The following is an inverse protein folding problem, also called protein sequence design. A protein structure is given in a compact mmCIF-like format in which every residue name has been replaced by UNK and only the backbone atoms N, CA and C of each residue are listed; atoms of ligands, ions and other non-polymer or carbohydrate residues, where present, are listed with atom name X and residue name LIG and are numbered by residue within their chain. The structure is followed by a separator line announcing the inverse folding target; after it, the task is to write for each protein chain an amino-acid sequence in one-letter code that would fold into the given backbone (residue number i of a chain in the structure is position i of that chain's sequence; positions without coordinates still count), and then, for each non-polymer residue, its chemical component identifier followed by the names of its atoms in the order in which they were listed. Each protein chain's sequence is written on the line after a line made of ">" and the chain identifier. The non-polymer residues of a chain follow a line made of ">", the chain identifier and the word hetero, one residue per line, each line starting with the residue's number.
data_IF_092529258850
#
_entry.id   IF_092529258850
#
_cell.length_a   1.000
_cell.length_b   1.000
_cell.length_c   1.000
_cell.angle_alpha   90.00
_cell.angle_beta   90.00
_cell.angle_gamma   90.00
#
_symmetry.space_group_name_H-M   'P 1'
#
loop_
_entity.id
_entity.type
_entity.pdbx_description
1 polymer ?
#
# COMPACT_ATOMS: atom_id res chain seq x y z
N UNK A 1 5.28 3.44 -13.96
CA UNK A 1 5.64 1.91 -14.41
C UNK A 1 6.72 1.58 -14.64
N UNK A 2 6.99 0.55 -13.33
CA UNK A 2 8.79 0.14 -13.33
C UNK A 2 7.74 -0.96 -14.61
N UNK A 3 8.88 -1.03 -15.27
CA UNK A 3 9.08 -2.69 -16.38
C UNK A 3 9.75 -3.08 -15.14
N UNK A 4 9.37 -4.25 -15.33
CA UNK A 4 9.84 -6.33 -14.40
C UNK A 4 11.14 -5.86 -15.10
N UNK A 5 12.05 -6.01 -14.90
CA UNK A 5 13.87 -5.92 -15.29
C UNK A 5 14.17 -7.47 -14.60
N UNK A 6 13.23 -8.12 -14.71
CA UNK A 6 13.85 -9.39 -14.17
C UNK A 6 14.04 -9.47 -12.61
N UNK A 7 13.65 -8.45 -11.92
CA UNK A 7 13.50 -8.31 -10.33
C UNK A 7 13.03 -9.35 -9.49
N UNK A 8 12.72 -9.88 -9.30
CA UNK A 8 12.28 -10.64 -7.69
C UNK A 8 11.57 -9.72 -7.24
N UNK A 9 10.10 -10.07 -6.53
CA UNK A 9 9.22 -9.00 -5.58
C UNK A 9 10.11 -9.08 -4.17
N UNK A 10 11.02 -9.81 -3.52
CA UNK A 10 11.99 -9.76 -2.79
C UNK A 10 12.64 -8.02 -2.90
N UNK A 11 13.37 -8.21 -4.04
CA UNK A 11 14.55 -7.13 -4.18
C UNK A 11 13.74 -5.94 -4.39
N UNK A 12 12.32 -5.88 -5.42
CA UNK A 12 11.69 -4.72 -5.21
C UNK A 12 11.40 -4.33 -3.81
N UNK A 13 10.87 -4.82 -2.83
CA UNK A 13 10.28 -4.89 -1.71
C UNK A 13 11.82 -3.79 -1.27
N UNK A 14 12.66 -4.77 -0.90
CA UNK A 14 14.00 -4.67 -0.32
C UNK A 14 14.43 -3.13 -0.84
N UNK A 15 14.71 -2.85 -2.08
CA UNK A 15 15.01 -1.61 -2.88
C UNK A 15 13.90 -0.51 -2.32
N UNK A 16 12.58 -0.60 -2.04
CA UNK A 16 11.87 0.10 -1.62
C UNK A 16 11.68 0.56 -0.05
N UNK A 17 12.34 -0.24 0.69
CA UNK A 17 12.25 -0.95 2.55
C UNK A 17 13.79 1.11 2.13
N UNK A 18 14.67 -0.02 1.77
CA UNK A 18 15.91 0.83 1.97
C UNK A 18 16.36 2.07 1.25
N UNK A 19 15.36 2.79 0.37
CA UNK A 19 15.80 3.64 -0.63
C UNK A 19 14.26 4.83 -0.47
N UNK A 20 13.04 4.33 -0.56
CA UNK A 20 11.68 4.71 -0.67
C UNK A 20 11.20 5.33 1.02
N UNK A 21 11.63 4.42 1.68
CA UNK A 21 10.86 4.33 3.12
C UNK A 21 10.88 5.58 3.72
N UNK A 22 12.55 5.75 3.20
CA UNK A 22 13.08 7.16 3.92
C UNK A 22 13.24 8.13 3.56
N UNK A 23 12.72 8.42 2.42
CA UNK A 23 11.88 10.04 1.29
C UNK A 23 11.00 10.08 2.26
N UNK A 24 10.75 11.48 2.44
CA UNK A 24 9.36 12.65 2.69
C UNK A 24 9.01 13.30 2.04
N UNK A 25 9.83 13.22 0.43
CA UNK A 25 9.65 14.43 -0.27
C UNK A 25 9.23 13.35 -1.85
N UNK A 26 8.07 13.21 -2.25
CA UNK A 26 7.58 12.62 -3.30
C UNK A 26 8.47 10.66 -3.48
N UNK A 27 8.11 10.66 -2.14
CA UNK A 27 8.10 9.29 -1.53
C UNK A 27 7.44 8.36 -2.38
N UNK A 28 8.07 7.35 -3.12
CA UNK A 28 7.25 6.01 -4.02
C UNK A 28 6.24 5.59 -3.13
N UNK A 29 5.15 5.29 -2.90
CA UNK A 29 4.05 4.32 -2.52
C UNK A 29 4.58 2.51 -3.14
N UNK A 30 4.31 1.87 -1.77
CA UNK A 30 4.18 0.45 -2.26
C UNK A 30 2.89 -0.39 -2.34
N UNK A 31 2.39 -0.96 -3.67
CA UNK A 31 1.26 -1.60 -3.75
C UNK A 31 2.07 -2.72 -3.76
N UNK A 32 0.51 -3.83 -2.90
CA UNK A 32 0.96 -4.95 -2.63
C UNK A 32 -0.50 -5.89 -2.94
N UNK A 33 -0.49 -6.74 -3.75
CA UNK A 33 -1.70 -7.14 -4.57
C UNK A 33 -1.46 -8.57 -4.37
N UNK A 34 -2.27 -9.57 -3.66
CA UNK A 34 -2.72 -10.42 -3.92
C UNK A 34 -4.18 -10.85 -2.71
N UNK A 35 -4.14 -12.32 -2.90
CA UNK A 35 -5.31 -12.87 -2.26
C UNK A 35 -5.31 -12.14 -0.53
N UNK A 36 -6.75 -12.12 0.47
CA UNK A 36 -6.53 -12.33 1.60
C UNK A 36 -6.02 -13.40 2.16
N UNK A 37 -5.06 -13.13 3.23
CA UNK A 37 -4.54 -14.21 3.77
C UNK A 37 -2.78 -14.27 3.20
N UNK A 38 -2.79 -13.56 2.62
CA UNK A 38 -1.02 -13.75 1.65
C UNK A 38 -0.35 -12.96 2.39
N UNK A 39 -0.55 -12.10 3.98
CA UNK A 39 0.89 -11.77 5.11
C UNK A 39 0.42 -10.16 3.93
N UNK A 40 0.05 -9.66 3.38
CA UNK A 40 0.31 -8.33 3.24
C UNK A 40 0.32 -6.98 3.96
N UNK A 41 -0.63 -7.28 5.09
CA UNK A 41 -1.14 -6.70 6.33
C UNK A 41 0.04 -7.01 7.28
N UNK A 42 0.38 -8.12 7.72
CA UNK A 42 1.50 -8.68 8.92
C UNK A 42 3.18 -7.92 7.68
N UNK A 43 3.18 -7.99 7.01
CA UNK A 43 4.52 -7.36 6.34
C UNK A 43 4.46 -5.94 6.60
N UNK A 44 3.51 -5.29 6.20
CA UNK A 44 3.44 -3.58 6.46
C UNK A 44 3.41 -3.24 8.15
N UNK A 45 2.78 -4.80 9.31
CA UNK A 45 2.87 -4.31 10.39
C UNK A 45 4.68 -4.70 11.68
N UNK A 46 4.89 -5.67 10.39
CA UNK A 46 6.17 -5.80 10.64
C UNK A 46 7.49 -4.59 10.10
N UNK A 47 7.64 -3.85 9.67
CA UNK A 47 8.19 -2.67 9.31
C UNK A 47 8.58 -2.02 11.52
N UNK A 48 9.54 -1.61 11.15
CA UNK A 48 10.15 -0.91 12.28
C UNK A 48 9.18 0.25 12.02
N UNK A 49 8.19 0.90 12.93
CA UNK A 49 7.87 2.35 12.98
C UNK A 49 6.60 2.68 13.55
N UNK A 50 6.55 3.51 14.06
CA UNK A 50 4.86 4.23 14.06
C UNK A 50 4.12 4.29 12.60
N UNK A 51 3.19 4.04 12.60
CA UNK A 51 2.24 4.14 11.39
C UNK A 51 0.78 4.10 11.49
N UNK A 52 0.28 5.18 10.23
CA UNK A 52 -1.05 5.08 10.48
C UNK A 52 -1.87 4.04 9.63
N UNK A 53 -3.05 3.48 9.65
CA UNK A 53 -3.66 2.39 9.56
C UNK A 53 -5.08 3.13 8.98
N UNK A 54 -5.32 2.71 7.72
CA UNK A 54 -6.32 3.50 7.55
C UNK A 54 -6.87 1.87 7.12
N UNK A 55 -8.31 1.50 6.82
CA UNK A 55 -9.22 0.55 6.72
C UNK A 55 -10.44 0.58 6.38
N UNK A 56 -10.56 1.83 6.03
CA UNK A 56 -12.21 2.77 5.58
C UNK A 56 -12.50 3.14 6.74
N UNK A 57 -12.04 3.52 7.63
CA UNK A 57 -12.18 4.63 8.38
C UNK A 57 -10.82 5.52 9.10
N UNK A 58 -11.06 6.55 9.26
CA UNK A 58 -10.14 7.71 9.57
C UNK A 58 -9.21 7.59 11.00
N UNK A 59 -10.33 6.91 11.96
CA UNK A 59 -9.86 6.95 13.06
C UNK A 59 -8.85 8.31 13.97
N UNK A 60 -8.94 9.84 13.38
CA UNK A 60 -8.34 10.99 13.25
C UNK A 60 -7.72 11.11 14.76
N UNK A 61 -8.65 10.28 15.72
CA UNK A 61 -7.94 10.59 17.37
C UNK A 61 -6.50 9.66 17.16
N UNK A 62 -6.52 8.98 16.42
CA UNK A 62 -5.09 7.61 16.48
C UNK A 62 -4.20 8.35 15.45
N UNK A 63 -4.44 9.23 14.59
CA UNK A 63 -3.34 9.71 13.40
C UNK A 63 -2.75 10.30 13.83
N UNK A 64 -1.32 9.96 13.40
CA UNK A 64 0.22 10.91 13.89
C UNK A 64 0.76 10.93 12.48
N UNK A 65 0.50 12.75 12.40
CA UNK A 65 1.04 13.49 11.29
C UNK A 65 2.82 12.96 11.16
N UNK A 66 3.80 12.44 12.28
CA UNK A 66 4.61 12.21 12.20
C UNK A 66 4.84 10.51 12.46
N UNK A 67 4.06 9.70 11.84
CA UNK A 67 3.89 8.75 11.60
C UNK A 67 5.06 8.39 10.25
N UNK A 68 5.60 7.27 10.29
CA UNK A 68 6.82 6.47 9.63
C UNK A 68 6.01 6.94 7.90
N UNK A 69 5.34 6.24 7.58
CA UNK A 69 4.59 5.85 6.95
C UNK A 69 2.93 5.31 6.95
N UNK A 70 1.74 5.27 6.27
CA UNK A 70 0.42 5.00 6.28
C UNK A 70 0.07 3.63 5.31
N UNK A 71 -0.67 3.12 5.86
CA UNK A 71 -0.56 1.43 5.66
C UNK A 71 -2.66 1.99 5.02
N UNK A 72 -3.05 1.44 3.71
CA UNK A 72 -4.27 1.89 3.56
C UNK A 72 -4.58 0.13 3.06
N UNK A 73 -5.36 -0.13 3.26
CA UNK A 73 -6.38 -1.54 3.30
C UNK A 73 -7.36 -1.32 3.30
N UNK A 74 -8.28 -2.29 2.50
CA UNK A 74 -9.58 -2.44 1.57
C UNK A 74 -10.08 -1.34 1.35
N UNK A 75 -9.51 -0.57 0.51
CA UNK A 75 -9.95 0.87 -0.10
C UNK A 75 -10.72 0.64 -1.26
N UNK A 76 -11.72 1.07 -1.80
CA UNK A 76 -12.39 0.65 -2.79
C UNK A 76 -12.04 2.06 -3.62
N UNK A 77 -11.12 1.95 -4.77
CA UNK A 77 -10.47 2.92 -4.92
C UNK A 77 -11.25 3.30 -5.98
N UNK A 78 -11.91 2.66 -6.92
CA UNK A 78 -13.05 3.16 -7.69
C UNK A 78 -14.52 4.40 -7.06
N UNK A 79 -14.58 3.92 -5.76
CA UNK A 79 -15.63 4.54 -4.68
C UNK A 79 -14.67 5.82 -4.00
N UNK A 80 -13.41 5.93 -4.05
CA UNK A 80 -12.79 6.52 -2.84
C UNK A 80 -13.18 7.76 -2.26
N UNK A 81 -13.48 8.62 -3.52
CA UNK A 81 -14.01 9.95 -3.36
C UNK A 81 -15.43 9.97 -3.13
N UNK A 82 -16.67 8.81 -3.94
CA UNK A 82 -17.92 8.73 -4.04
C UNK A 82 -18.34 8.47 -2.32
N UNK A 83 -17.32 7.92 -1.45
CA UNK A 83 -17.71 7.37 0.09
C UNK A 83 -16.98 8.92 0.87
N UNK A 84 -16.51 9.85 0.68
CA UNK A 84 -15.97 11.29 1.09
C UNK A 84 -15.07 11.50 1.50
N UNK A 85 -14.12 10.33 0.79
CA UNK A 85 -12.76 10.51 1.07
C UNK A 85 -11.51 11.31 0.61
N UNK A 86 -10.60 11.95 0.89
CA UNK A 86 -9.65 12.93 0.29
C UNK A 86 -9.64 12.34 -0.94
N UNK A 87 -9.31 13.29 -2.01
CA UNK A 87 -8.98 12.67 -3.53
C UNK A 87 -7.74 12.07 -3.01
N UNK A 88 -8.10 11.00 -4.22
CA UNK A 88 -6.78 10.08 -4.03
C UNK A 88 -5.21 10.69 -4.73
N UNK A 89 -5.14 11.93 -5.51
CA UNK A 89 -4.21 12.69 -5.58
C UNK A 89 -3.20 13.17 -4.22
N UNK A 90 -4.40 13.22 -3.11
CA UNK A 90 -3.81 14.16 -2.02
C UNK A 90 -2.80 13.14 -1.51
N UNK A 91 -3.38 11.74 -1.22
CA UNK A 91 -2.57 10.76 -0.68
C UNK A 91 -1.44 10.37 -1.63
N UNK A 92 -1.93 10.47 -2.64
CA UNK A 92 -0.62 9.93 -4.29
C UNK A 92 0.34 10.74 -4.41
N UNK A 93 0.28 11.72 -3.79
CA UNK A 93 1.45 12.91 -5.16
C UNK A 93 2.08 13.52 -4.12
N UNK A 94 1.39 13.61 -2.43
CA UNK A 94 2.11 14.21 -1.12
C UNK A 94 2.58 15.84 -1.45
N UNK A 95 1.39 16.08 -2.47
CA UNK A 95 1.39 17.79 -3.05
C UNK A 95 1.05 18.52 -1.78
N UNK A 96 0.21 18.44 -0.64
CA UNK A 96 -0.66 19.76 0.27
C UNK A 96 -1.23 18.96 0.95
N UNK A 97 -0.81 19.10 1.97
CA UNK A 97 -2.26 18.89 3.27
C UNK A 97 -3.48 18.72 3.15
N UNK A 98 -4.40 18.16 3.23
CA UNK A 98 -5.53 18.07 3.51
C UNK A 98 -6.24 17.95 4.97
N UNK A 99 -7.91 18.11 4.95
CA UNK A 99 -8.85 17.89 5.80
C UNK A 99 -9.31 16.59 6.13
N UNK A 100 -9.01 15.82 6.68
CA UNK A 100 -9.93 15.06 6.75
C UNK A 100 -11.22 14.57 7.85
N UNK A 101 -12.27 14.46 7.90
CA UNK A 101 -13.18 13.97 8.97
C UNK A 101 -13.55 12.90 8.84
N UNK A 102 -13.67 12.16 10.74
CA UNK A 102 -14.16 11.17 10.93
C UNK A 102 -15.71 10.78 10.94
N UNK A 103 -16.13 9.64 11.40
CA UNK A 103 -17.30 9.35 11.61
C UNK A 103 -17.95 9.89 12.64
N UNK A 104 -16.81 10.48 14.00
CA UNK A 104 -17.49 11.42 14.71
C UNK A 104 -17.54 12.89 15.22
N UNK A 105 -17.28 13.02 13.27
CA UNK A 105 -17.18 15.00 13.42
C UNK A 105 -16.00 15.65 14.04
N UNK A 106 -14.81 14.56 14.04
CA UNK A 106 -13.37 15.17 14.55
C UNK A 106 -12.42 16.03 13.04
N UNK A 107 -12.35 16.84 13.16
CA UNK A 107 -11.52 17.28 11.71
C UNK A 107 -10.27 17.74 12.01
N UNK A 108 -9.46 17.19 11.18
CA UNK A 108 -7.81 17.14 11.60
C UNK A 108 -7.26 17.40 9.74
N UNK A 109 -6.23 18.59 9.73
CA UNK A 109 -5.45 18.83 8.90
C UNK A 109 -4.04 17.25 8.67
N UNK A 110 -4.28 16.39 7.44
CA UNK A 110 -3.52 15.53 7.22
C UNK A 110 -2.42 15.33 6.40
N UNK A 111 -1.45 16.08 7.17
CA UNK A 111 0.05 15.91 6.00
C UNK A 111 0.43 14.61 5.53
N UNK A 112 0.46 14.00 4.13
CA UNK A 112 0.80 12.79 3.47
C UNK A 112 2.13 13.03 2.91
N UNK A 113 2.97 13.37 3.75
CA UNK A 113 4.10 13.36 3.09
C UNK A 113 5.11 12.49 3.02
N UNK A 114 4.78 11.78 3.90
CA UNK A 114 5.29 10.27 4.29
C UNK A 114 4.75 9.15 3.29
N UNK A 115 5.34 7.81 3.03
CA UNK A 115 5.35 6.79 1.86
C UNK A 115 3.91 6.25 2.56
N UNK A 116 3.54 5.25 1.56
CA UNK A 116 2.43 4.87 1.58
C UNK A 116 2.28 3.72 1.48
N UNK A 117 1.74 2.15 1.66
CA UNK A 117 1.61 1.09 1.55
C UNK A 117 0.20 1.06 1.66
N UNK A 118 0.30 0.30 0.21
CA UNK A 118 -1.69 0.25 -0.41
C UNK A 118 -1.74 -1.33 -0.27
N UNK A 119 -2.72 -1.81 0.04
CA UNK A 119 -3.17 -3.05 0.02
C UNK A 119 -4.15 -3.39 -0.94
N UNK A 120 -4.43 -4.02 -1.96
CA UNK A 120 -5.34 -4.59 -3.26
C UNK A 120 -5.72 -5.69 -3.24
N UNK A 121 -6.77 -6.17 -3.64
CA UNK A 121 -7.29 -7.62 -3.88
C UNK A 121 -6.81 -7.67 -5.52
N UNK A 122 -6.78 -8.86 -5.85
CA UNK A 122 -6.25 -8.75 -7.00
C UNK A 122 -7.54 -8.69 -8.32
N UNK A 123 -7.43 -8.14 -9.34
CA UNK A 123 -8.23 -7.70 -10.31
C UNK A 123 -8.77 -9.10 -10.81
N UNK A 124 -9.87 -8.96 -11.66
CA UNK A 124 -10.50 -10.56 -12.20
C UNK A 124 -9.95 -11.39 -12.95
N UNK A 125 -8.55 -10.44 -13.88
CA UNK A 125 -7.32 -11.36 -14.79
C UNK A 125 -6.83 -12.38 -13.98
N UNK A 126 -6.44 -11.18 -12.79
CA UNK A 126 -5.42 -11.81 -12.10
C UNK A 126 -5.85 -13.10 -10.91
N UNK A 127 -6.63 -12.97 -10.37
CA UNK A 127 -8.00 -13.84 -9.81
C UNK A 127 -7.84 -15.15 -10.42
N UNK A 128 -8.20 -15.33 -11.85
CA UNK A 128 -7.60 -16.04 -12.91
C UNK A 128 -7.30 -17.16 -13.00
N UNK A 129 -5.46 -16.05 -12.85
CA UNK A 129 -3.83 -16.27 -12.41
C UNK A 129 -3.92 -17.53 -10.97
N UNK A 130 -4.42 -16.73 -10.17
CA UNK A 130 -4.21 -17.61 -9.17
C UNK A 130 -5.49 -18.59 -8.50
N UNK A 131 -6.18 -19.28 -9.44
CA UNK A 131 -7.47 -20.17 -9.46
C UNK A 131 -6.48 -21.27 -9.92
N UNK A 132 -5.34 -21.04 -11.13
CA UNK A 132 -4.89 -22.26 -11.80
C UNK A 132 -4.39 -23.10 -10.38
N UNK A 133 -4.51 -24.38 -10.36
CA UNK A 133 -3.89 -24.84 -9.18
C UNK A 133 -2.09 -24.97 -9.95
N UNK A 134 -1.18 -24.39 -8.99
CA UNK A 134 -0.16 -24.58 -8.85
C UNK A 134 0.21 -25.93 -8.89
N UNK A 135 0.40 -26.65 -9.75
CA UNK A 135 1.13 -27.88 -9.69
C UNK A 135 2.33 -28.01 -9.31
N UNK A 136 3.14 -28.63 -8.27
CA UNK A 136 4.27 -28.14 -8.22
C UNK A 136 5.41 -29.17 -8.49
N UNK A 137 5.11 -29.06 -9.95
CA UNK A 137 6.42 -29.56 -11.10
C UNK A 137 6.89 -28.44 -11.65
N UNK A 138 6.77 -27.33 -11.58
CA UNK A 138 6.95 -25.98 -12.23
C UNK A 138 8.22 -25.00 -11.87
N UNK A 139 9.19 -25.87 -10.83
CA UNK A 139 10.02 -24.80 -9.75
C UNK A 139 11.41 -25.89 -9.92
N UNK A 140 11.42 -26.73 -10.41
CA UNK A 140 12.51 -27.29 -10.96
C UNK A 140 12.88 -27.60 -12.75
N UNK A 141 12.91 -26.22 -13.29
CA UNK A 141 14.12 -26.21 -14.59
C UNK A 141 14.46 -25.15 -15.08
N UNK A 142 15.34 -24.14 -14.86
CA UNK A 142 16.10 -23.06 -15.70
C UNK A 142 17.04 -22.41 -14.79
N UNK A 143 18.23 -22.94 -15.28
CA UNK A 143 19.47 -23.46 -16.38
C UNK A 143 20.50 -23.24 -15.56
N UNK A 144 21.06 -24.50 -15.47
CA UNK A 144 22.87 -25.10 -15.79
C UNK A 144 23.15 -25.14 -16.91
N UNK A 145 23.44 -24.03 -17.29
CA UNK A 145 24.71 -24.17 -18.88
C UNK A 145 25.07 -22.51 -18.62
#
# INVERSE_FOLDING_TARGET
>A
MYSNNGATSREVVNHWINKEFNCTLQAKHLILIGSPGTGKTSFAKSLPSHYNYFNGKWRLNLWKNFARYSAFDNIGWDQFEEKGYPKKKDISTQDEPFNATDDIEIVLEIDCTQPAIVFSKPGPAEEALVRQPITYEDRCEATLS
#
